data_IF_954952499856
#
_entry.id   IF_954952499856
#
_cell.length_a   1.000
_cell.length_b   1.000
_cell.length_c   1.000
_cell.angle_alpha   90.00
_cell.angle_beta   90.00
_cell.angle_gamma   90.00
#
_symmetry.space_group_name_H-M   'P 1'
#
loop_
_entity.id
_entity.type
_entity.pdbx_description
1 polymer ?
#
# COMPACT_ATOMS: atom_id res chain seq x y z
N UNK A 1 -23.71 -0.41 -11.63
CA UNK A 1 -22.34 -0.72 -10.92
C UNK A 1 -22.21 0.40 -10.32
N UNK A 2 -21.67 -0.06 -8.88
CA UNK A 2 -21.32 0.92 -8.22
C UNK A 2 -19.37 0.68 -7.81
N UNK A 3 -18.47 1.11 -7.96
CA UNK A 3 -17.22 0.72 -7.69
C UNK A 3 -16.71 1.76 -6.67
N UNK A 4 -16.71 1.18 -5.34
CA UNK A 4 -16.07 1.85 -4.23
C UNK A 4 -14.55 1.44 -3.84
N UNK A 5 -14.24 -0.33 -4.58
CA UNK A 5 -12.91 -0.65 -3.95
C UNK A 5 -11.81 -0.63 -4.50
N UNK A 6 -11.55 0.91 -5.14
CA UNK A 6 -9.83 0.95 -5.78
C UNK A 6 -8.53 0.35 -5.24
N UNK A 7 -8.73 0.75 -3.69
CA UNK A 7 -7.92 -0.30 -3.25
C UNK A 7 -7.50 -1.56 -3.07
N UNK A 8 -8.73 -2.46 -3.89
CA UNK A 8 -8.35 -3.90 -3.77
C UNK A 8 -7.42 -3.78 -5.58
N UNK A 9 -8.38 -2.87 -6.44
CA UNK A 9 -7.72 -2.62 -7.69
C UNK A 9 -8.53 -1.61 -8.69
N UNK A 10 -7.69 -0.68 -9.67
CA UNK A 10 -8.37 0.20 -10.15
C UNK A 10 -9.37 -0.02 -11.44
N UNK A 11 -9.69 0.73 -11.68
CA UNK A 11 -10.66 0.63 -13.44
C UNK A 11 -10.60 1.91 -13.79
N UNK A 12 -10.33 2.79 -15.03
CA UNK A 12 -10.37 1.90 -15.86
C UNK A 12 -8.76 1.38 -15.95
N UNK A 13 -8.16 0.90 -16.85
CA UNK A 13 -6.77 -0.01 -16.78
C UNK A 13 -5.94 1.21 -18.06
N UNK A 14 -5.01 1.72 -17.35
CA UNK A 14 -4.06 2.16 -18.50
C UNK A 14 -2.88 0.97 -18.82
N UNK A 15 -3.52 0.74 -20.35
CA UNK A 15 -2.44 -0.27 -21.15
C UNK A 15 -1.60 0.49 -22.50
N UNK A 16 -0.47 -0.08 -22.39
CA UNK A 16 0.29 0.24 -23.96
C UNK A 16 0.06 -0.66 -24.74
N UNK A 17 -0.35 -0.59 -25.49
CA UNK A 17 -0.26 -1.77 -26.73
C UNK A 17 0.65 -2.54 -27.04
N UNK A 18 0.37 -3.85 -27.84
CA UNK A 18 1.07 -4.85 -27.24
C UNK A 18 1.57 -4.98 -28.69
N UNK A 19 3.28 -4.98 -28.43
CA UNK A 19 3.99 -4.77 -29.92
C UNK A 19 4.29 -6.28 -29.76
N UNK A 20 5.01 -6.77 -30.95
CA UNK A 20 5.87 -8.23 -30.97
C UNK A 20 7.48 -8.07 -30.70
N UNK A 21 7.64 -7.21 -29.47
CA UNK A 21 9.00 -7.55 -28.65
C UNK A 21 9.66 -8.75 -29.03
N UNK A 22 11.05 -8.31 -29.61
CA UNK A 22 11.85 -9.29 -29.61
C UNK A 22 12.43 -9.85 -28.54
N UNK A 23 13.04 -10.88 -27.64
CA UNK A 23 13.79 -11.10 -26.73
C UNK A 23 15.16 -9.85 -26.64
N UNK A 24 15.17 -9.05 -25.39
CA UNK A 24 15.75 -8.23 -25.09
C UNK A 24 17.32 -8.67 -24.93
N UNK A 25 17.30 -9.72 -24.34
CA UNK A 25 18.48 -10.55 -23.77
C UNK A 25 19.49 -10.88 -25.33
N UNK A 26 18.89 -10.76 -26.42
CA UNK A 26 19.48 -11.23 -28.23
C UNK A 26 20.66 -10.21 -28.62
N UNK A 27 21.37 -10.92 -29.59
CA UNK A 27 21.87 -9.38 -30.33
C UNK A 27 20.79 -8.67 -31.35
N UNK A 28 19.65 -9.49 -31.66
CA UNK A 28 18.72 -8.52 -32.36
C UNK A 28 17.41 -8.19 -31.71
N UNK A 29 17.42 -7.48 -30.10
CA UNK A 29 16.68 -7.52 -29.54
C UNK A 29 16.60 -5.81 -28.88
N UNK A 30 17.37 -5.10 -30.07
CA UNK A 30 17.70 -4.11 -29.64
C UNK A 30 16.54 -2.99 -29.23
N UNK A 31 15.48 -3.08 -29.73
CA UNK A 31 14.16 -2.44 -30.12
C UNK A 31 13.83 -2.51 -28.55
N UNK A 32 13.41 -3.95 -28.13
CA UNK A 32 13.23 -4.27 -26.85
C UNK A 32 13.72 -3.87 -25.70
N UNK A 33 15.73 -3.58 -26.03
CA UNK A 33 16.49 -3.05 -24.82
C UNK A 33 16.10 -1.25 -24.59
N UNK A 34 15.91 -1.04 -26.02
CA UNK A 34 15.42 0.94 -25.86
C UNK A 34 14.09 0.75 -25.06
N UNK A 35 13.20 0.07 -25.37
CA UNK A 35 11.36 0.31 -24.72
C UNK A 35 12.25 -0.20 -23.33
N UNK A 36 12.33 -1.21 -22.66
CA UNK A 36 13.01 -1.27 -21.31
C UNK A 36 13.63 0.03 -20.85
N UNK A 37 14.49 0.46 -21.36
CA UNK A 37 15.13 1.20 -21.02
C UNK A 37 14.69 3.07 -20.89
N UNK A 38 13.04 3.08 -21.39
CA UNK A 38 12.44 3.88 -21.50
C UNK A 38 11.41 4.04 -20.51
N UNK A 39 11.53 2.89 -20.47
CA UNK A 39 10.45 2.39 -19.67
C UNK A 39 10.93 2.49 -17.85
N UNK A 40 12.13 2.16 -18.00
CA UNK A 40 12.71 2.24 -16.62
C UNK A 40 13.22 3.57 -16.70
N UNK A 41 13.59 4.45 -17.42
CA UNK A 41 13.52 6.13 -17.09
C UNK A 41 11.90 6.81 -16.89
N UNK A 42 10.92 6.43 -17.21
CA UNK A 42 9.84 7.07 -17.21
C UNK A 42 9.10 6.52 -15.79
N UNK A 43 9.58 5.41 -15.01
CA UNK A 43 9.37 5.00 -13.90
C UNK A 43 10.38 6.26 -12.99
N UNK A 44 11.36 5.95 -12.85
CA UNK A 44 12.67 7.01 -12.20
C UNK A 44 11.79 8.60 -12.54
N UNK A 45 11.32 9.13 -13.72
CA UNK A 45 11.26 10.47 -13.77
C UNK A 45 9.45 10.41 -12.91
N UNK A 46 8.97 9.30 -12.79
CA UNK A 46 7.53 9.36 -12.14
C UNK A 46 7.89 9.83 -10.63
N UNK A 47 8.97 8.95 -9.95
CA UNK A 47 8.95 8.86 -8.58
C UNK A 47 9.88 10.14 -8.36
N UNK A 48 10.42 11.16 -9.04
CA UNK A 48 11.66 12.40 -8.87
C UNK A 48 13.12 12.01 -8.94
N UNK A 49 13.22 10.69 -8.99
CA UNK A 49 14.73 10.13 -8.92
C UNK A 49 15.50 10.44 -10.12
N UNK A 50 16.88 10.28 -10.17
CA UNK A 50 17.59 10.93 -11.06
C UNK A 50 18.65 9.40 -11.31
N UNK A 51 18.86 8.66 -10.22
CA UNK A 51 19.78 7.00 -10.51
C UNK A 51 19.19 6.16 -9.90
N UNK A 52 20.19 4.92 -9.20
CA UNK A 52 19.41 4.04 -9.60
C UNK A 52 18.89 2.48 -10.34
N UNK A 53 18.67 1.94 -10.07
CA UNK A 53 18.03 0.39 -11.06
C UNK A 53 16.43 0.76 -10.33
N UNK A 54 15.38 0.29 -11.63
CA UNK A 54 14.29 -0.24 -11.55
C UNK A 54 14.26 -1.75 -12.21
N UNK A 55 13.86 -2.59 -12.09
CA UNK A 55 13.29 -3.87 -12.92
C UNK A 55 11.64 -4.15 -12.51
N UNK A 56 11.31 -4.54 -13.64
CA UNK A 56 9.50 -4.94 -13.52
C UNK A 56 9.61 -5.98 -13.50
N UNK A 57 8.41 -6.71 -12.64
CA UNK A 57 8.00 -8.23 -12.23
C UNK A 57 6.85 -8.36 -12.09
N UNK A 58 6.33 -9.05 -11.06
CA UNK A 58 4.89 -9.81 -10.76
C UNK A 58 4.83 -8.11 -9.82
N UNK A 59 3.39 -8.90 -9.04
CA UNK A 59 3.05 -8.05 -7.76
C UNK A 59 3.72 -7.32 -7.02
N UNK A 60 3.78 -6.35 -6.21
CA UNK A 60 4.66 -5.69 -4.95
C UNK A 60 5.01 -7.14 -3.92
N UNK A 61 3.98 -7.75 -3.67
CA UNK A 61 3.91 -9.00 -3.03
C UNK A 61 5.39 -10.04 -3.58
N UNK A 62 5.21 -10.55 -4.94
CA UNK A 62 6.57 -10.65 -5.51
C UNK A 62 7.70 -10.14 -5.60
N UNK A 63 7.43 -8.77 -5.89
CA UNK A 63 8.94 -7.93 -5.77
C UNK A 63 9.77 -8.23 -3.63
N UNK A 64 8.79 -8.10 -3.00
CA UNK A 64 8.96 -7.96 -1.85
C UNK A 64 9.96 -9.67 -1.46
N UNK A 65 9.12 -10.49 -1.93
CA UNK A 65 9.71 -12.58 -2.22
C UNK A 65 11.16 -11.88 -2.65
N UNK A 66 11.07 -11.12 -3.36
CA UNK A 66 12.55 -11.34 -4.53
C UNK A 66 13.36 -10.24 -3.40
N UNK A 67 12.99 -9.24 -3.14
CA UNK A 67 13.67 -8.26 -2.28
C UNK A 67 14.26 -8.98 -0.70
N UNK A 68 13.52 -10.00 -0.27
CA UNK A 68 13.89 -10.61 0.74
C UNK A 68 15.16 -11.62 0.44
N UNK A 69 14.26 -11.88 -0.35
CA UNK A 69 16.06 -13.54 -0.79
C UNK A 69 17.42 -12.45 -1.12
N UNK A 70 17.32 -11.13 -1.77
CA UNK A 70 18.26 -10.43 -2.23
C UNK A 70 19.19 -9.62 -0.48
N UNK A 71 18.15 -9.69 0.16
CA UNK A 71 18.73 -8.97 1.52
C UNK A 71 19.27 -10.24 2.08
N UNK A 72 18.63 -11.52 2.49
CA UNK A 72 19.16 -12.39 2.93
C UNK A 72 20.18 -13.14 2.66
N UNK A 73 20.67 -13.00 0.73
CA UNK A 73 21.65 -13.57 0.47
C UNK A 73 22.80 -12.06 0.92
N UNK A 74 22.49 -11.08 0.58
CA UNK A 74 23.74 -9.90 0.77
C UNK A 74 24.15 -10.15 2.20
N UNK A 75 23.49 -10.11 3.12
CA UNK A 75 23.57 -10.45 4.56
C UNK A 75 24.47 -12.02 4.50
N UNK A 76 23.86 -12.90 4.79
CA UNK A 76 25.00 -14.19 4.47
C UNK A 76 26.62 -14.04 3.81
N UNK A 77 26.98 -12.94 2.73
CA UNK A 77 27.59 -13.00 2.19
C UNK A 77 28.55 -11.96 3.08
N UNK A 78 27.88 -11.10 3.84
CA UNK A 78 28.52 -10.50 4.81
C UNK A 78 29.40 -11.12 6.04
N UNK A 79 28.57 -11.96 6.40
CA UNK A 79 28.84 -12.97 7.99
C UNK A 79 30.36 -13.63 7.52
N UNK A 80 30.68 -13.48 6.47
CA UNK A 80 31.50 -15.19 5.98
C UNK A 80 31.79 -16.28 7.02
N UNK A 81 32.63 -16.58 7.79
CA UNK A 81 32.93 -17.78 9.01
C UNK A 81 32.12 -17.47 9.83
N UNK A 82 31.47 -16.55 10.02
CA UNK A 82 30.86 -16.26 11.29
C UNK A 82 29.46 -16.83 11.76
N UNK A 83 29.23 -17.30 13.03
CA UNK A 83 27.58 -18.11 13.17
C UNK A 83 26.52 -17.45 12.81
N UNK A 84 25.32 -17.68 11.79
CA UNK A 84 24.45 -16.85 11.76
C UNK A 84 24.02 -16.59 12.69
N UNK A 85 22.99 -15.58 13.10
CA UNK A 85 22.40 -15.29 14.31
C UNK A 85 21.27 -15.97 14.29
N UNK A 86 20.29 -16.41 14.99
CA UNK A 86 19.23 -17.09 15.07
C UNK A 86 17.81 -16.10 14.70
N UNK A 87 18.06 -14.79 14.28
CA UNK A 87 17.00 -13.82 13.74
C UNK A 87 17.43 -12.45 13.26
N UNK A 88 17.33 -12.04 11.99
CA UNK A 88 17.56 -10.83 11.56
C UNK A 88 16.67 -9.60 11.90
N UNK A 89 17.35 -9.41 14.06
CA UNK A 89 17.04 -8.08 14.08
C UNK A 89 16.98 -6.78 13.29
N UNK A 90 17.76 -6.85 12.76
CA UNK A 90 17.92 -5.41 11.58
C UNK A 90 16.96 -5.33 10.70
N UNK A 91 15.96 -6.01 9.98
CA UNK A 91 15.11 -5.58 9.07
C UNK A 91 13.71 -5.69 10.47
N UNK A 92 12.83 -4.20 10.60
CA UNK A 92 12.26 -3.61 11.01
C UNK A 92 10.96 -3.04 10.49
N UNK A 93 9.92 -2.94 11.06
CA UNK A 93 8.80 -2.60 10.21
C UNK A 93 7.43 -2.09 11.17
N UNK A 94 6.68 -1.19 10.31
CA UNK A 94 5.71 -0.80 11.04
C UNK A 94 4.70 -2.02 11.51
N UNK A 95 3.47 -2.11 12.71
CA UNK A 95 2.75 -3.20 12.96
C UNK A 95 1.67 -2.71 11.25
N UNK A 96 1.50 -2.13 10.54
CA UNK A 96 0.45 -1.48 9.83
C UNK A 96 1.14 -1.85 8.22
N UNK A 97 2.28 -2.92 8.17
CA UNK A 97 2.49 -3.15 6.81
C UNK A 97 1.60 -4.00 5.85
N UNK A 98 1.97 -4.27 5.38
CA UNK A 98 0.92 -5.26 4.20
C UNK A 98 1.58 -6.65 4.54
N UNK A 99 0.84 -7.99 4.82
CA UNK A 99 1.10 -9.14 5.09
C UNK A 99 2.52 -9.70 4.83
N UNK A 100 2.86 -9.59 3.18
CA UNK A 100 3.91 -9.58 2.54
C UNK A 100 4.93 -9.01 3.26
N UNK A 101 4.86 -8.34 3.58
CA UNK A 101 6.24 -7.80 4.25
C UNK A 101 6.55 -8.29 5.79
N UNK A 102 5.09 -8.31 6.67
CA UNK A 102 5.32 -9.00 8.22
C UNK A 102 5.63 -10.25 8.25
N UNK A 103 4.96 -10.79 7.33
CA UNK A 103 5.68 -12.07 7.19
C UNK A 103 6.82 -12.67 7.12
N UNK A 104 7.56 -11.63 6.82
CA UNK A 104 9.25 -11.60 6.57
C UNK A 104 10.04 -11.53 7.64
N UNK A 105 9.28 -10.30 8.03
CA UNK A 105 10.08 -9.30 9.56
C UNK A 105 9.48 -9.61 11.20
N UNK A 106 10.48 -10.32 11.85
CA UNK A 106 10.25 -10.49 13.75
C UNK A 106 10.64 -9.20 14.12
N UNK A 107 10.66 -7.68 13.95
CA UNK A 107 10.95 -6.59 14.61
C UNK A 107 10.11 -5.52 13.95
N UNK A 108 9.32 -5.81 15.07
CA UNK A 108 8.05 -4.99 14.50
C UNK A 108 8.16 -3.49 15.78
N UNK A 109 7.97 -2.52 14.95
CA UNK A 109 8.12 -1.48 16.26
C UNK A 109 6.84 0.04 15.33
N UNK A 110 6.31 0.76 16.57
CA UNK A 110 5.42 1.56 16.28
C UNK A 110 5.96 3.03 15.53
N UNK A 111 5.12 3.80 14.89
CA UNK A 111 5.93 4.44 14.10
C UNK A 111 6.68 5.92 14.79
N UNK A 112 6.53 6.06 15.64
CA UNK A 112 7.64 6.80 16.75
C UNK A 112 8.28 5.85 17.19
N UNK A 113 8.70 5.03 17.32
CA UNK A 113 9.79 4.13 17.28
C UNK A 113 10.64 4.19 16.47
N UNK A 114 9.67 3.99 14.89
CA UNK A 114 10.74 3.89 13.91
C UNK A 114 11.22 5.86 13.36
N UNK A 115 10.73 6.62 13.89
CA UNK A 115 11.41 7.81 14.09
C UNK A 115 12.46 8.48 15.03
N UNK A 116 12.26 7.09 16.00
CA UNK A 116 13.55 7.46 16.82
C UNK A 116 15.06 6.96 16.94
N UNK A 117 15.72 7.63 15.95
CA UNK A 117 17.28 7.17 16.12
C UNK A 117 17.23 6.76 17.64
N UNK A 118 17.31 6.69 18.44
CA UNK A 118 17.77 6.14 19.69
C UNK A 118 16.87 4.26 20.02
N UNK A 119 15.86 4.12 19.31
CA UNK A 119 15.31 3.20 19.58
C UNK A 119 15.85 2.43 18.28
N UNK A 120 15.44 2.84 16.84
CA UNK A 120 15.84 2.14 15.94
C UNK A 120 17.35 1.36 15.93
N UNK A 121 18.48 2.38 16.29
CA UNK A 121 19.89 1.96 16.75
C UNK A 121 19.73 0.87 18.25
N UNK A 122 18.37 0.79 19.08
CA UNK A 122 19.21 0.01 20.42
C UNK A 122 18.42 -1.54 19.44
N UNK A 123 17.54 -1.52 18.55
CA UNK A 123 16.83 -2.63 17.97
C UNK A 123 17.91 -3.18 16.90
N UNK A 124 18.67 -2.67 16.45
CA UNK A 124 19.71 -3.14 15.04
C UNK A 124 20.98 -4.23 15.89
N UNK A 125 21.27 -4.11 17.22
CA UNK A 125 22.50 -4.75 18.24
C UNK A 125 23.59 -4.60 17.53
N UNK A 126 23.70 -3.66 16.72
CA UNK A 126 25.27 -3.15 15.80
C UNK A 126 25.27 -3.43 14.16
N UNK A 127 24.01 -4.10 13.65
CA UNK A 127 23.86 -4.17 12.42
C UNK A 127 23.49 -2.98 11.28
N UNK A 128 23.52 -3.29 10.22
CA UNK A 128 23.10 -1.83 9.23
C UNK A 128 21.32 -2.24 9.56
N UNK A 129 20.53 -1.19 9.50
CA UNK A 129 19.21 -1.50 9.89
C UNK A 129 18.58 -1.16 8.78
N UNK A 130 17.73 -2.17 8.13
CA UNK A 130 16.86 -1.78 7.07
C UNK A 130 15.48 -1.63 7.18
N UNK A 131 14.47 -0.62 7.25
CA UNK A 131 13.37 -0.50 8.01
C UNK A 131 12.26 -0.55 6.33
N UNK A 132 11.40 -0.74 7.11
CA UNK A 132 9.62 -0.91 6.06
C UNK A 132 8.80 0.08 6.64
N UNK A 133 8.41 0.66 5.83
CA UNK A 133 7.16 1.37 5.99
C UNK A 133 6.56 2.05 4.44
N UNK A 134 4.86 1.58 4.46
CA UNK A 134 4.42 2.11 3.66
C UNK A 134 3.82 3.51 3.27
N UNK A 135 3.80 4.48 2.50
CA UNK A 135 4.10 5.49 2.42
C UNK A 135 2.27 5.95 2.62
N UNK A 136 1.32 5.29 2.35
CA UNK A 136 -0.59 4.90 2.55
C UNK A 136 -0.91 3.76 3.01
N UNK A 137 -2.07 3.84 3.94
CA UNK A 137 -2.02 2.79 4.32
C UNK A 137 -3.25 2.35 3.58
N UNK A 138 -3.16 0.97 3.24
CA UNK A 138 -4.08 0.17 2.02
C UNK A 138 -5.28 0.01 3.05
N UNK A 139 -5.54 0.56 4.67
CA UNK A 139 -6.93 -0.01 5.04
C UNK A 139 -7.62 1.24 5.77
N UNK A 140 -6.98 2.12 5.78
CA UNK A 140 -7.25 3.32 6.51
C UNK A 140 -6.91 4.62 5.48
N UNK A 141 -6.17 4.80 5.02
CA UNK A 141 -5.52 5.84 3.65
C UNK A 141 -4.93 6.63 4.55
N UNK A 142 -4.85 6.74 5.69
CA UNK A 142 -3.14 7.25 6.62
C UNK A 142 -2.07 7.39 5.96
N UNK A 143 -1.19 8.19 6.23
CA UNK A 143 0.00 8.76 5.27
C UNK A 143 0.86 8.73 6.52
N UNK A 144 2.02 7.99 6.15
CA UNK A 144 3.13 7.57 7.09
C UNK A 144 4.41 8.75 7.06
N UNK A 145 4.90 8.95 7.77
CA UNK A 145 6.20 9.61 8.30
C UNK A 145 7.21 8.95 7.72
N UNK A 146 7.21 9.13 6.11
CA UNK A 146 8.12 8.09 5.93
C UNK A 146 9.46 8.58 5.48
N UNK A 147 9.68 10.08 5.50
CA UNK A 147 10.32 11.32 5.55
C UNK A 147 11.49 11.12 6.35
N UNK A 148 11.13 10.73 7.53
CA UNK A 148 11.46 10.87 9.53
C UNK A 148 12.29 9.46 9.48
N UNK A 149 11.31 8.32 8.93
CA UNK A 149 12.05 6.89 8.87
C UNK A 149 12.87 6.18 8.44
N UNK A 150 13.15 7.28 7.16
CA UNK A 150 14.41 7.09 5.75
C UNK A 150 15.36 8.04 6.48
N UNK A 151 14.79 8.77 6.91
CA UNK A 151 15.92 10.23 7.28
C UNK A 151 16.77 9.52 8.69
N UNK A 152 16.10 9.01 9.70
CA UNK A 152 16.53 8.59 10.98
C UNK A 152 17.58 6.77 10.83
N UNK A 153 16.64 6.05 9.77
CA UNK A 153 17.76 5.03 8.98
C UNK A 153 18.53 5.19 8.54
N UNK A 154 19.13 6.40 7.81
CA UNK A 154 20.01 6.64 6.72
C UNK A 154 21.28 7.17 7.35
N UNK A 155 21.13 8.13 8.76
CA UNK A 155 21.48 8.75 9.75
C UNK A 155 22.37 7.64 10.52
N UNK A 156 21.69 6.30 10.58
CA UNK A 156 22.25 4.90 10.97
C UNK A 156 22.81 4.17 9.60
N UNK A 157 23.68 4.45 8.78
CA UNK A 157 23.83 4.06 7.60
C UNK A 157 22.87 2.98 6.95
N UNK A 158 21.75 3.03 7.69
CA UNK A 158 20.69 2.24 7.18
C UNK A 158 20.38 2.45 5.65
N UNK A 159 19.42 1.58 5.17
CA UNK A 159 18.30 0.96 4.61
C UNK A 159 16.75 1.69 4.65
N UNK A 160 16.49 2.62 3.54
CA UNK A 160 14.20 2.33 3.69
C UNK A 160 14.27 2.42 2.49
N UNK A 161 12.84 0.88 2.64
CA UNK A 161 11.98 0.27 2.14
C UNK A 161 11.27 1.02 2.07
N UNK A 162 9.94 1.66 0.80
CA UNK A 162 8.70 2.16 1.13
C UNK A 162 8.11 1.59 0.20
N UNK A 163 6.67 1.00 0.56
CA UNK A 163 5.85 0.75 -0.32
C UNK A 163 4.82 1.64 -0.60
N UNK A 164 4.89 2.12 -1.89
CA UNK A 164 4.24 2.97 -2.48
C UNK A 164 3.23 1.99 -2.71
N UNK A 165 2.21 0.76 -2.92
CA UNK A 165 1.34 0.66 -3.58
C UNK A 165 -0.22 0.88 -3.42
N UNK A 166 -0.22 1.67 -2.03
CA UNK A 166 -1.67 2.26 -1.86
C UNK A 166 -1.64 3.82 -2.12
N UNK A 167 -0.23 4.31 -2.53
CA UNK A 167 0.01 5.75 -2.32
C UNK A 167 0.01 6.03 -4.04
N UNK A 168 0.41 5.28 -5.00
CA UNK A 168 0.51 6.01 -6.17
C UNK A 168 -0.64 6.17 -7.16
N UNK A 169 -1.05 7.54 -7.59
CA UNK A 169 -2.13 8.27 -8.07
C UNK A 169 -3.23 8.42 -6.77
N UNK A 170 -2.45 8.79 -5.60
CA UNK A 170 -3.51 8.93 -4.52
C UNK A 170 -3.46 9.82 -3.53
N UNK A 171 -1.83 10.18 -3.49
CA UNK A 171 -0.99 10.55 -2.61
C UNK A 171 0.14 11.28 -3.31
N UNK A 172 0.69 12.56 -3.08
CA UNK A 172 1.98 12.84 -3.55
C UNK A 172 2.61 12.06 -3.49
N UNK A 173 3.77 12.50 -4.69
CA UNK A 173 5.45 11.19 -4.21
C UNK A 173 5.73 12.25 -3.48
N UNK A 174 6.36 11.70 -2.66
CA UNK A 174 7.71 13.13 -1.72
C UNK A 174 8.69 13.24 -2.26
N UNK A 175 8.76 14.91 -1.94
CA UNK A 175 10.20 15.41 -3.00
C UNK A 175 11.45 14.79 -2.41
N UNK A 176 12.17 14.84 -3.32
CA UNK A 176 13.52 14.47 -3.20
C UNK A 176 13.57 12.98 -2.61
N UNK A 177 12.95 12.07 -2.74
CA UNK A 177 12.75 10.92 -2.73
C UNK A 177 13.75 10.11 -2.08
N UNK A 178 15.53 10.23 -3.36
CA UNK A 178 16.58 10.12 -2.78
C UNK A 178 17.39 9.98 -1.95
N UNK A 179 16.69 11.25 -1.22
CA UNK A 179 18.11 12.08 0.16
C UNK A 179 17.09 10.59 1.08
N UNK A 180 16.69 10.05 1.07
CA UNK A 180 15.74 9.13 2.60
C UNK A 180 15.92 8.04 2.30
N UNK A 181 15.04 7.63 0.84
CA UNK A 181 14.60 6.05 0.74
C UNK A 181 15.79 5.49 -0.18
N UNK A 182 15.67 4.04 -0.10
CA UNK A 182 16.60 3.34 -0.71
C UNK A 182 16.11 2.68 -1.86
N UNK A 183 14.50 2.14 -1.61
CA UNK A 183 13.52 1.40 -2.42
C UNK A 183 11.85 1.62 -2.75
N UNK A 184 11.87 1.83 -3.63
CA UNK A 184 10.03 1.60 -3.64
C UNK A 184 9.51 0.26 -4.46
N UNK A 185 8.85 -0.43 -3.82
CA UNK A 185 8.09 -1.17 -4.28
C UNK A 185 6.64 -0.79 -4.75
N UNK A 186 5.41 -1.13 -6.16
CA UNK A 186 4.55 -0.55 -6.01
C UNK A 186 3.88 -1.97 -7.29
N UNK A 187 2.60 -2.15 -6.89
CA UNK A 187 1.73 -3.24 -7.62
C UNK A 187 0.88 -2.53 -8.61
N UNK A 188 1.08 -2.88 -9.93
CA UNK A 188 0.22 -1.59 -11.10
C UNK A 188 -1.03 -1.86 -10.92
N UNK A 189 -1.33 -2.74 -10.69
CA UNK A 189 -3.04 -2.73 -10.48
C UNK A 189 -4.04 -1.70 -9.08
N UNK A 190 -3.16 -1.20 -8.49
CA UNK A 190 -3.29 -0.25 -7.85
C UNK A 190 -3.09 1.20 -8.21
N UNK A 191 -2.51 1.46 -9.21
CA UNK A 191 -2.30 2.79 -9.90
C UNK A 191 -2.79 2.36 -11.73
N UNK A 192 -4.12 1.89 -11.85
CA UNK A 192 -4.72 1.74 -13.40
C UNK A 192 -3.80 0.68 -14.30
N UNK A 193 -2.57 0.36 -13.48
CA UNK A 193 -1.99 -0.74 -14.61
C UNK A 193 -2.80 -1.95 -14.30
N UNK A 194 -2.07 -3.23 -15.45
CA UNK A 194 -2.87 -4.26 -15.04
C UNK A 194 -2.60 -5.13 -13.97
N UNK A 195 -3.28 -6.49 -13.71
CA UNK A 195 -3.17 -7.40 -12.64
C UNK A 195 -1.71 -8.01 -12.59
N UNK A 196 -1.09 -8.75 -12.18
CA UNK A 196 0.23 -9.48 -11.96
C UNK A 196 1.22 -8.63 -12.63
N UNK A 197 1.49 -7.92 -12.54
CA UNK A 197 2.77 -6.59 -12.51
C UNK A 197 2.87 -5.69 -12.02
N UNK A 198 4.23 -4.99 -11.46
CA UNK A 198 4.57 -4.47 -10.71
C UNK A 198 6.20 -3.93 -11.30
N UNK A 199 6.68 -3.02 -10.01
CA UNK A 199 7.74 -2.61 -10.02
C UNK A 199 8.62 -2.47 -9.13
N UNK A 200 10.17 -2.42 -8.79
CA UNK A 200 10.72 -1.89 -7.62
C UNK A 200 12.17 -1.28 -8.42
N UNK A 201 12.20 -0.13 -7.89
CA UNK A 201 13.49 0.87 -7.71
C UNK A 201 13.87 1.03 -6.95
N UNK A 202 14.86 0.48 -6.73
CA UNK A 202 16.48 0.77 -5.65
C UNK A 202 17.69 1.33 -5.84
N UNK A 203 18.25 2.21 -5.15
CA UNK A 203 18.75 3.18 -5.12
C UNK A 203 20.29 2.59 -5.67
N UNK A 204 21.25 3.13 -6.15
CA UNK A 204 22.56 3.08 -6.51
C UNK A 204 24.03 1.88 -5.32
N UNK A 205 23.14 2.71 -4.17
CA UNK A 205 24.26 2.36 -2.87
C UNK A 205 23.53 1.10 -2.17
N UNK A 206 22.16 0.72 -2.17
CA UNK A 206 21.25 -0.69 -2.28
C UNK A 206 21.71 -1.39 -3.07
N UNK A 207 21.51 -0.80 -4.27
CA UNK A 207 21.80 -2.37 -5.10
C UNK A 207 23.32 -2.52 -5.22
N UNK A 208 24.21 -1.63 -4.95
CA UNK A 208 25.05 -2.43 -4.55
C UNK A 208 25.47 -3.27 -3.28
N UNK A 209 24.40 -2.97 -2.24
CA UNK A 209 24.58 -3.62 -0.89
C UNK A 209 23.95 -5.21 -1.19
N UNK A 210 23.17 -5.05 -2.16
CA UNK A 210 22.40 -5.90 -2.44
C UNK A 210 23.20 -7.21 -3.46
N UNK A 211 24.33 -6.52 -3.72
CA UNK A 211 24.95 -7.19 -5.18
C UNK A 211 24.36 -7.43 -6.48
N UNK A 212 23.36 -6.50 -6.60
CA UNK A 212 22.65 -5.84 -7.79
C UNK A 212 21.15 -6.57 -7.74
N UNK A 213 20.50 -5.98 -8.14
CA UNK A 213 19.19 -6.46 -8.91
C UNK A 213 19.05 -6.66 -10.34
N UNK A 214 18.39 -7.80 -11.43
CA UNK A 214 18.51 -7.64 -12.06
C UNK A 214 17.03 -8.47 -12.42
N UNK A 215 16.56 -8.67 -13.76
CA UNK A 215 15.67 -9.71 -14.45
C UNK A 215 15.74 -11.22 -13.89
N UNK A 216 14.48 -11.96 -13.49
CA UNK A 216 14.87 -13.37 -13.25
C UNK A 216 14.18 -13.59 -14.82
N UNK A 217 14.92 -14.01 -15.29
CA UNK A 217 14.97 -14.39 -17.37
C UNK A 217 14.68 -13.38 -17.64
N UNK A 218 13.69 -13.61 -18.83
CA UNK A 218 14.00 -12.95 -19.80
C UNK A 218 12.93 -11.74 -19.26
N UNK A 219 13.15 -10.56 -20.08
CA UNK A 219 12.41 -9.22 -19.68
C UNK A 219 11.11 -9.25 -20.17
N UNK A 220 9.86 -8.87 -19.85
CA UNK A 220 8.68 -8.75 -20.33
C UNK A 220 8.52 -7.07 -20.72
N UNK A 221 8.98 -7.11 -21.63
CA UNK A 221 8.80 -5.79 -22.03
C UNK A 221 7.55 -5.27 -22.68
N UNK A 222 6.31 -6.07 -22.98
CA UNK A 222 4.83 -4.98 -22.62
C UNK A 222 4.29 -5.13 -21.48
N UNK A 223 4.83 -6.18 -20.45
CA UNK A 223 4.22 -5.27 -18.74
C UNK A 223 5.04 -3.96 -18.01
N UNK A 224 6.64 -3.99 -18.67
CA UNK A 224 7.29 -2.76 -18.22
C UNK A 224 7.07 -1.79 -18.69
N UNK A 225 6.85 -1.82 -20.14
CA UNK A 225 6.17 -0.64 -20.83
C UNK A 225 4.75 -0.15 -20.21
N UNK A 226 3.72 -1.25 -20.10
CA UNK A 226 2.66 -1.03 -19.45
C UNK A 226 2.67 -0.21 -18.32
N UNK A 227 3.41 -1.04 -17.67
CA UNK A 227 3.12 -0.37 -16.10
C UNK A 227 4.08 1.03 -16.19
N UNK A 228 4.84 0.86 -16.82
CA UNK A 228 5.44 2.59 -16.63
C UNK A 228 4.81 3.87 -17.15
N UNK A 229 3.56 3.40 -18.26
CA UNK A 229 2.54 4.23 -18.69
C UNK A 229 1.60 4.47 -17.79
N UNK A 230 1.06 3.38 -16.89
CA UNK A 230 0.52 3.46 -15.90
C UNK A 230 1.05 4.02 -14.85
N UNK A 231 1.90 4.47 -14.70
CA UNK A 231 2.37 4.95 -13.28
C UNK A 231 2.23 6.34 -13.81
N UNK A 232 3.37 6.65 -15.08
CA UNK A 232 3.24 8.52 -15.67
C UNK A 232 1.55 8.98 -15.58
N UNK A 233 0.57 8.06 -16.33
CA UNK A 233 -0.84 8.85 -16.11
C UNK A 233 -1.50 8.30 -14.74
N UNK A 234 -1.59 7.69 -13.61
CA UNK A 234 -1.70 8.33 -12.33
C UNK A 234 -1.46 9.21 -11.75
N UNK A 235 0.10 9.33 -11.47
CA UNK A 235 0.55 10.40 -11.34
C UNK A 235 0.02 11.81 -11.77
N UNK A 236 -0.13 11.66 -12.78
CA UNK A 236 -0.58 13.33 -13.87
C UNK A 236 -1.81 13.53 -13.52
N UNK A 237 -2.74 12.70 -13.49
CA UNK A 237 -4.29 12.69 -13.30
C UNK A 237 -4.39 12.95 -11.73
N UNK A 238 -4.03 12.34 -10.84
CA UNK A 238 -4.67 12.45 -9.03
C UNK A 238 -5.17 13.94 -9.16
N UNK A 239 -6.22 13.52 -8.66
CA UNK A 239 -7.03 14.91 -7.58
C UNK A 239 -7.35 14.50 -6.62
N UNK A 240 -6.54 15.05 -5.81
CA UNK A 240 -7.13 14.81 -4.08
C UNK A 240 -8.47 15.77 -3.61
N UNK A 241 -8.99 16.45 -4.50
CA UNK A 241 -10.16 17.46 -4.11
C UNK A 241 -11.21 16.87 -4.52
N UNK A 242 -11.19 15.93 -5.28
CA UNK A 242 -12.82 15.53 -6.00
C UNK A 242 -12.62 14.20 -4.59
N UNK A 243 -11.76 13.77 -4.51
CA UNK A 243 -11.73 12.22 -3.39
C UNK A 243 -12.47 12.84 -1.65
N UNK A 244 -12.02 13.97 -1.69
CA UNK A 244 -12.16 14.58 -0.32
C UNK A 244 -13.56 15.22 -0.55
N UNK A 245 -14.44 15.63 -1.91
CA UNK A 245 -15.51 15.97 -1.85
C UNK A 245 -16.26 14.75 -2.04
N UNK A 246 -16.17 13.48 -2.24
CA UNK A 246 -16.44 12.04 -2.41
C UNK A 246 -16.75 11.45 -0.96
N UNK A 247 -15.61 11.59 0.08
CA UNK A 247 -15.44 10.97 1.45
C UNK A 247 -16.55 12.17 2.20
N UNK A 248 -16.25 13.18 1.83
CA UNK A 248 -17.64 14.61 2.59
C UNK A 248 -18.98 13.40 2.35
N UNK A 249 -19.21 13.63 0.95
CA UNK A 249 -20.51 13.49 0.45
C UNK A 249 -21.40 11.85 1.03
N UNK A 250 -19.81 10.94 1.22
CA UNK A 250 -20.74 9.42 1.35
C UNK A 250 -20.97 9.67 3.00
N UNK A 251 -19.93 10.35 4.18
CA UNK A 251 -20.30 10.98 5.65
C UNK A 251 -21.86 11.50 5.43
N UNK A 252 -22.03 12.07 4.62
CA UNK A 252 -22.93 13.26 4.72
C UNK A 252 -24.47 12.19 4.21
N UNK A 253 -24.29 11.77 3.26
CA UNK A 253 -25.34 10.12 3.07
C UNK A 253 -25.64 9.55 4.10
N UNK A 254 -24.62 9.06 4.69
CA UNK A 254 -25.01 7.75 5.80
C UNK A 254 -25.47 8.23 6.96
N UNK A 255 -25.11 9.65 7.14
CA UNK A 255 -25.87 10.37 8.48
C UNK A 255 -27.13 11.21 8.01
N UNK A 256 -27.41 11.22 6.60
CA UNK A 256 -28.91 11.72 6.16
C UNK A 256 -29.97 10.11 6.42
N UNK A 257 -29.49 9.29 5.74
CA UNK A 257 -29.89 7.71 6.13
C UNK A 257 -30.31 7.24 7.54
N UNK A 258 -29.71 8.22 8.65
CA UNK A 258 -29.69 8.05 9.86
C UNK A 258 -28.75 6.57 10.70
N UNK A 259 -27.98 6.20 9.87
CA UNK A 259 -26.72 5.53 9.87
C UNK A 259 -25.86 5.64 10.60
N UNK A 260 -25.47 4.86 11.77
CA UNK A 260 -24.45 5.54 12.87
C UNK A 260 -23.04 4.66 12.47
N UNK A 261 -21.98 5.37 12.14
CA UNK A 261 -20.80 5.50 12.33
C UNK A 261 -20.03 5.84 12.78
N UNK A 262 -18.39 6.00 12.62
CA UNK A 262 -17.10 6.32 13.02
C UNK A 262 -15.63 5.99 12.20
N UNK A 263 -15.19 7.31 11.86
CA UNK A 263 -14.11 7.10 11.09
C UNK A 263 -13.10 5.89 12.17
N UNK A 264 -12.11 5.30 11.48
CA UNK A 264 -11.12 4.69 12.27
C UNK A 264 -10.03 4.80 11.71
N UNK A 265 -8.72 5.62 12.82
CA UNK A 265 -7.56 6.25 12.29
C UNK A 265 -6.48 4.80 13.39
N UNK A 266 -5.39 5.05 12.87
CA UNK A 266 -3.97 4.28 13.15
C UNK A 266 -3.17 5.65 14.05
N UNK A 267 -1.98 4.78 14.68
CA UNK A 267 -1.22 5.90 15.21
C UNK A 267 -0.21 6.32 14.61
N UNK A 268 0.40 7.28 14.81
CA UNK A 268 1.57 7.84 13.89
C UNK A 268 1.18 8.58 12.90
N UNK A 269 0.28 8.73 12.34
CA UNK A 269 0.15 8.67 10.88
C UNK A 269 0.25 10.65 10.59
N UNK A 270 0.62 11.30 9.89
CA UNK A 270 1.15 12.69 10.05
C UNK A 270 0.09 13.48 9.13
N UNK A 271 -0.36 12.71 8.67
CA UNK A 271 -1.69 13.02 7.23
C UNK A 271 -2.53 11.96 6.79
N UNK A 272 -3.91 12.19 6.22
CA UNK A 272 -5.17 10.87 5.62
C UNK A 272 -5.36 11.48 4.35
N UNK A 273 -5.21 10.81 3.15
CA UNK A 273 -5.97 10.64 1.80
C UNK A 273 -6.84 9.66 2.02
N UNK A 274 -7.90 11.20 1.66
CA UNK A 274 -9.60 10.65 1.29
C UNK A 274 -9.95 9.61 0.00
N UNK A 275 -9.06 9.55 -0.64
CA UNK A 275 -9.04 8.12 -1.42
C UNK A 275 -9.46 6.83 -1.19
N UNK A 276 -8.95 6.65 0.25
CA UNK A 276 -9.25 5.29 1.23
C UNK A 276 -9.86 5.81 2.30
N UNK A 277 -10.74 5.43 2.71
CA UNK A 277 -11.66 5.98 4.15
C UNK A 277 -12.01 4.56 4.64
N UNK A 278 -11.72 4.46 5.87
CA UNK A 278 -12.39 3.63 6.98
C UNK A 278 -13.35 3.39 7.97
N UNK A 279 -14.09 3.18 7.71
CA UNK A 279 -15.68 3.18 8.59
C UNK A 279 -16.24 1.81 9.18
N UNK A 280 -16.08 2.37 10.51
CA UNK A 280 -16.72 1.31 11.23
C UNK A 280 -18.47 1.53 11.11
N UNK A 281 -19.32 0.87 10.90
CA UNK A 281 -20.82 0.93 10.71
C UNK A 281 -21.29 0.01 12.35
N UNK A 282 -21.74 0.81 13.45
CA UNK A 282 -22.08 0.03 14.64
C UNK A 282 -22.98 -0.71 14.44
N UNK A 283 -22.75 -2.21 15.12
CA UNK A 283 -23.25 -3.30 14.97
C UNK A 283 -23.42 -3.62 13.62
N UNK A 284 -23.01 -3.63 12.58
CA UNK A 284 -22.99 -4.32 11.47
C UNK A 284 -21.94 -5.16 11.15
N UNK A 285 -21.61 -6.54 10.46
CA UNK A 285 -20.91 -7.56 10.65
C UNK A 285 -20.23 -6.91 8.97
N UNK A 286 -19.24 -6.12 8.82
CA UNK A 286 -18.92 -6.18 7.81
C UNK A 286 -18.77 -6.59 6.37
N UNK A 287 -18.09 -8.30 6.75
CA UNK A 287 -18.44 -9.01 5.23
C UNK A 287 -19.69 -9.19 5.11
N UNK A 288 -20.85 -9.34 5.96
CA UNK A 288 -21.87 -9.72 5.18
C UNK A 288 -22.77 -8.52 4.64
N UNK A 289 -22.52 -7.32 5.44
CA UNK A 289 -23.14 -5.70 4.41
C UNK A 289 -22.25 -6.37 2.89
N UNK A 290 -20.56 -6.16 3.03
CA UNK A 290 -20.10 -6.39 1.72
C UNK A 290 -20.62 -7.37 0.35
N UNK A 291 -20.96 -8.77 1.16
CA UNK A 291 -21.85 -9.26 0.49
C UNK A 291 -23.29 -8.92 0.00
N UNK A 292 -24.21 -8.28 0.91
CA UNK A 292 -25.32 -7.99 0.61
C UNK A 292 -25.16 -6.65 -0.76
N UNK A 293 -24.15 -5.62 -0.21
CA UNK A 293 -24.11 -4.86 -1.00
C UNK A 293 -23.85 -5.45 -2.65
N UNK A 294 -23.09 -6.42 -2.68
CA UNK A 294 -22.05 -7.02 -3.95
C UNK A 294 -23.80 -7.87 -4.69
N UNK A 295 -24.34 -8.27 -3.87
CA UNK A 295 -25.70 -8.51 -4.77
C UNK A 295 -26.11 -7.28 -5.32
N UNK A 296 -26.54 -6.12 -4.87
CA UNK A 296 -26.74 -4.55 -5.22
C UNK A 296 -26.18 -3.96 -6.70
N UNK A 297 -24.88 -5.06 -6.89
CA UNK A 297 -24.32 -4.08 -7.82
C UNK A 297 -23.30 -3.28 -7.15
N UNK A 298 -22.99 -3.42 -5.24
CA UNK A 298 -22.36 -2.38 -5.05
C UNK A 298 -21.08 -2.88 -4.58
N UNK A 299 -19.59 -2.21 -4.99
CA UNK A 299 -18.34 -2.92 -4.43
C UNK A 299 -17.61 -2.30 -3.33
N UNK A 300 -17.66 -2.78 -2.47
CA UNK A 300 -16.56 -1.99 -1.25
C UNK A 300 -15.64 -2.95 -0.34
N UNK A 301 -14.43 -2.41 -0.29
CA UNK A 301 -13.81 -3.22 0.43
C UNK A 301 -14.34 -3.46 2.56
N UNK A 302 -13.46 -4.40 3.43
CA UNK A 302 -13.55 -4.31 4.28
C UNK A 302 -12.55 -3.78 4.96
N UNK A 303 -12.77 -3.53 6.59
CA UNK A 303 -11.76 -3.11 7.36
C UNK A 303 -10.28 -4.08 7.61
N UNK A 304 -10.25 -5.07 6.16
CA UNK A 304 -8.97 -5.96 6.68
C UNK A 304 -8.56 -6.34 5.01
N UNK A 305 -7.07 -6.84 5.03
CA UNK A 305 -6.65 -6.86 3.17
C UNK A 305 -7.45 -8.53 2.78
N UNK A 306 -7.62 -8.54 1.65
CA UNK A 306 -7.86 -9.71 1.19
C UNK A 306 -7.39 -10.79 1.40
N UNK A 307 -6.10 -10.90 1.57
CA UNK A 307 -5.16 -11.90 1.80
C UNK A 307 -5.06 -12.43 3.41
N UNK A 308 -5.62 -11.92 4.01
CA UNK A 308 -5.72 -12.28 5.53
C UNK A 308 -7.42 -13.26 5.65
N UNK A 309 -6.18 -14.22 5.50
CA UNK A 309 -7.06 -15.22 6.68
C UNK A 309 -7.55 -15.27 7.93
N UNK A 310 -8.36 -16.22 8.44
CA UNK A 310 -8.29 -16.77 10.17
C UNK A 310 -7.48 -15.39 10.82
N UNK A 311 -6.77 -15.99 11.95
CA UNK A 311 -6.06 -15.53 12.89
C UNK A 311 -5.25 -14.26 12.51
N UNK A 312 -5.70 -13.05 12.97
CA UNK A 312 -5.02 -12.01 11.99
C UNK A 312 -5.75 -11.40 11.10
N UNK A 313 -6.86 -12.14 10.67
CA UNK A 313 -7.62 -10.94 9.76
C UNK A 313 -7.98 -9.53 9.86
N UNK A 314 -7.88 -8.72 11.16
CA UNK A 314 -8.05 -7.40 11.53
C UNK A 314 -6.81 -6.80 12.11
N UNK A 315 -5.47 -7.74 12.09
CA UNK A 315 -4.01 -7.07 12.78
C UNK A 315 -4.09 -5.54 12.45
N UNK A 316 -4.31 -4.98 11.59
CA UNK A 316 -3.17 -3.84 11.38
C UNK A 316 -4.52 -2.80 12.58
N UNK A 317 -5.80 -3.15 12.37
CA UNK A 317 -6.95 -2.08 13.13
C UNK A 317 -6.95 -2.52 14.73
N UNK A 318 -6.28 -3.96 15.11
CA UNK A 318 -6.38 -4.57 16.57
C UNK A 318 -4.88 -3.98 16.73
N UNK A 319 -3.82 -4.24 16.16
CA UNK A 319 -2.33 -3.02 16.63
C UNK A 319 -2.66 -1.28 16.55
N UNK A 320 -3.76 -0.85 16.11
CA UNK A 320 -3.80 0.91 16.25
C UNK A 320 -4.98 0.83 18.06
N UNK A 321 -5.42 -0.43 18.26
CA UNK A 321 -5.75 -0.61 19.54
C UNK A 321 -7.59 -0.71 19.87
N UNK A 322 -8.06 -1.23 18.76
CA UNK A 322 -9.27 -1.41 17.97
C UNK A 322 -9.81 -3.13 18.33
N UNK A 323 -10.88 -3.31 19.32
CA UNK A 323 -11.30 -4.71 19.40
C UNK A 323 -11.67 -5.40 18.35
N UNK A 324 -11.50 -6.77 18.10
CA UNK A 324 -12.07 -7.56 17.23
C UNK A 324 -13.28 -7.75 16.42
N UNK A 325 -14.06 -6.88 17.57
CA UNK A 325 -15.65 -6.83 17.23
C UNK A 325 -15.67 -5.15 16.62
N UNK A 326 -14.81 -4.17 16.92
CA UNK A 326 -14.74 -2.89 16.40
C UNK A 326 -14.39 -3.30 14.87
N UNK A 327 -12.94 -3.88 14.67
CA UNK A 327 -12.51 -4.31 13.58
C UNK A 327 -13.90 -5.00 12.71
N UNK A 328 -14.30 -5.75 13.16
CA UNK A 328 -15.03 -6.57 11.80
C UNK A 328 -16.62 -6.16 11.65
N UNK A 329 -16.91 -4.70 12.13
CA UNK A 329 -17.73 -3.78 12.11
C UNK A 329 -17.21 -2.92 10.82
N UNK A 330 -15.57 -2.59 10.62
CA UNK A 330 -15.30 -1.67 9.32
C UNK A 330 -15.45 -2.36 7.88
N UNK A 331 -15.92 -0.57 7.20
CA UNK A 331 -16.01 -1.17 5.66
C UNK A 331 -14.84 -0.28 5.16
N UNK A 332 -14.36 -0.69 4.00
CA UNK A 332 -13.06 0.31 3.26
C UNK A 332 -13.79 0.80 1.90
N UNK A 333 -13.78 1.95 1.84
CA UNK A 333 -14.10 2.53 0.36
C UNK A 333 -13.05 3.12 -0.21
N UNK A 334 -12.99 3.17 -1.51
CA UNK A 334 -11.73 3.77 -1.65
C UNK A 334 -12.00 3.71 -3.39
N UNK A 335 -11.87 5.43 -3.62
CA UNK A 335 -11.90 6.07 -4.91
C UNK A 335 -10.28 5.38 -5.82
N UNK A 336 -10.11 6.24 -7.12
CA UNK A 336 -8.90 6.03 -8.16
C UNK A 336 -8.49 7.21 -8.15
N UNK A 337 -8.22 8.07 -7.42
CA UNK A 337 -7.55 9.27 -7.69
C UNK A 337 -7.96 9.88 -8.38
N UNK A 338 -9.51 10.22 -8.22
CA UNK A 338 -10.72 11.15 -9.34
C UNK A 338 -10.49 10.88 -10.90
N UNK A 339 -9.84 9.40 -11.40
CA UNK A 339 -9.44 9.14 -12.65
C UNK A 339 -11.17 8.90 -13.00
N UNK A 340 -11.93 8.00 -12.35
CA UNK A 340 -13.64 7.82 -12.40
C UNK A 340 -14.27 8.57 -11.33
N UNK A 341 -15.38 9.42 -12.00
CA UNK A 341 -16.05 10.11 -11.11
C UNK A 341 -17.36 9.36 -10.21
N UNK A 342 -17.24 9.33 -8.82
CA UNK A 342 -18.25 8.91 -8.47
C UNK A 342 -19.04 10.40 -8.26
N UNK A 343 -20.29 9.82 -9.07
CA UNK A 343 -22.05 10.63 -8.89
C UNK A 343 -22.59 10.20 -7.53
N UNK A 344 -23.22 12.06 -6.92
CA UNK A 344 -23.81 11.72 -5.86
C UNK A 344 -25.05 10.85 -5.73
N UNK A 345 -26.07 10.21 -7.05
CA UNK A 345 -26.81 9.45 -6.95
C UNK A 345 -26.05 7.94 -6.55
N UNK A 346 -24.59 7.78 -7.20
CA UNK A 346 -24.35 6.52 -6.75
C UNK A 346 -23.84 6.51 -4.92
N UNK A 347 -23.36 7.63 -4.52
CA UNK A 347 -23.28 7.64 -2.89
C UNK A 347 -24.84 7.52 -2.26
N UNK A 348 -25.99 8.50 -2.75
CA UNK A 348 -27.09 7.93 -2.30
C UNK A 348 -27.37 6.98 -2.49
N UNK A 349 -27.43 6.16 -3.35
CA UNK A 349 -27.87 4.37 -3.91
C UNK A 349 -27.15 3.51 -2.56
N UNK A 350 -26.05 3.80 -2.35
CA UNK A 350 -25.01 3.13 -1.70
C UNK A 350 -25.43 3.11 -0.01
N UNK A 351 -25.64 4.81 0.22
CA UNK A 351 -26.06 4.83 1.74
C UNK A 351 -27.60 3.75 2.09
N UNK A 352 -28.37 3.95 0.90
CA UNK A 352 -29.58 3.65 1.10
C UNK A 352 -29.65 1.79 1.42
N UNK A 353 -28.54 1.44 0.50
CA UNK A 353 -28.62 0.04 1.00
C UNK A 353 -28.10 -0.44 2.00
N UNK A 354 -26.87 0.39 2.87
CA UNK A 354 -26.83 0.37 4.07
C UNK A 354 -27.66 0.52 4.63
N UNK A 355 -28.67 1.20 5.15
CA UNK A 355 -30.05 1.49 5.87
C UNK A 355 -30.99 0.31 5.45
N UNK A 356 -31.17 0.07 4.18
CA UNK A 356 -31.70 -1.39 3.67
C UNK A 356 -31.10 -2.82 4.54
N UNK A 357 -29.65 -2.81 4.58
CA UNK A 357 -29.14 -3.84 5.13
C UNK A 357 -29.49 -3.96 6.87
N UNK A 358 -29.00 -2.56 7.41
CA UNK A 358 -29.56 -3.02 8.55
C UNK A 358 -30.96 -2.66 9.16
N UNK A 359 -32.22 -2.17 8.70
CA UNK A 359 -33.56 -2.46 8.94
C UNK A 359 -33.89 -4.06 8.49
N UNK A 360 -33.62 -4.72 7.60
CA UNK A 360 -33.48 -5.99 7.08
C UNK A 360 -33.41 -6.81 8.05
N UNK A 361 -32.18 -7.11 8.63
CA UNK A 361 -31.60 -8.19 9.45
C UNK A 361 -31.85 -7.09 10.88
N UNK A 362 -32.11 -6.52 11.44
CA UNK A 362 -33.01 -5.67 12.62
C UNK A 362 -32.05 -5.45 13.41
N UNK A 363 -30.41 -4.64 12.76
CA UNK A 363 -29.17 -4.52 13.72
C UNK A 363 -29.44 -3.20 14.88
N UNK A 364 -29.54 -3.86 15.97
CA UNK A 364 -30.04 -2.07 17.08
C UNK A 364 -28.18 -1.25 16.56
N UNK A 365 -28.42 -0.51 16.21
CA UNK A 365 -27.55 1.18 16.28
C UNK A 365 -26.89 1.72 17.54
N UNK A 366 -27.83 1.08 18.89
CA UNK A 366 -27.70 1.36 20.11
C UNK A 366 -26.24 2.18 20.40
N UNK A 367 -25.99 3.06 20.91
CA UNK A 367 -24.75 3.05 21.75
C UNK A 367 -24.68 2.45 22.73
N UNK A 368 -23.69 1.71 22.84
CA UNK A 368 -23.31 1.31 23.76
C UNK A 368 -22.48 2.35 24.55
N UNK A 369 -23.06 2.77 25.82
CA UNK A 369 -22.55 4.02 26.76
C UNK A 369 -21.18 3.19 27.17
N UNK A 370 -20.27 3.78 27.12
CA UNK A 370 -18.99 3.77 27.54
C UNK A 370 -19.11 3.60 28.88
N UNK A 371 -19.13 2.04 29.58
CA UNK A 371 -18.52 1.84 30.49
C UNK A 371 -17.14 2.40 31.33
N UNK A 372 -16.98 3.13 31.27
CA UNK A 372 -15.60 3.87 31.95
C UNK A 372 -15.75 5.25 32.10
N UNK A 373 -16.78 5.53 32.96
CA UNK A 373 -16.74 6.77 33.79
C UNK A 373 -16.85 5.82 35.43
N UNK A 374 -15.64 5.45 35.78
CA UNK A 374 -15.74 5.41 37.03
C UNK A 374 -14.93 4.09 37.60
N UNK A 375 -12.95 4.51 37.57
CA UNK A 375 -12.47 4.08 38.88
C UNK A 375 -10.92 4.82 38.71
#
# INVERSE_FOLDING_TARGET
MIYLDSAATTFPKYTSYSCNWLNANTPYGAESREALFNAENSVKHSLGVSSGKVVFGGTASKMFEYLFERIHNAWFESLGDEEVPEKLHHLMSSPYEHECVNNHIVSIHNIEELCDRKAVKSHCWGATPITFCQLVSNITGEVFPVVDIGTVTRELNGFFVCDMTASIGKYDIPEHLEDFCDCVIASAHKFHGEKGQGFIWVSDRFNEWLNGIDYIGTPDVDSATSTAYALMRSVVHYNHRCTEEWDNAVRNALFEQGVKYSTMFLSGADDYTHDIVCLRIHGVYADALQVFLASEKIYIGVGHSSCEDGEGRYRVLMHAGYSEKEASECIRLSFDGGVTPTTQAEIDEFAKAVKEFIVTYGISQEEQEDENEGN
#
